data_IF_221925759348
#
_entry.id   IF_221925759348
#
_cell.length_a   1.000
_cell.length_b   1.000
_cell.length_c   1.000
_cell.angle_alpha   90.00
_cell.angle_beta   90.00
_cell.angle_gamma   90.00
#
_symmetry.space_group_name_H-M   'P 1'
#
loop_
_entity.id
_entity.type
_entity.pdbx_description
1 polymer ?
#
# COMPACT_ATOMS: atom_id res chain seq x y z
N UNK A 1 56.96 32.85 3.01
CA UNK A 1 56.02 32.49 1.99
C UNK A 1 55.53 31.02 2.38
N UNK A 2 56.40 30.28 2.33
CA UNK A 2 55.78 28.41 2.97
C UNK A 2 54.77 28.43 4.67
N UNK A 3 54.86 29.35 5.38
CA UNK A 3 54.76 29.45 6.54
C UNK A 3 52.93 30.37 6.41
N UNK A 4 52.69 30.91 5.55
CA UNK A 4 51.87 31.69 5.14
C UNK A 4 50.62 30.84 4.48
N UNK A 5 51.31 30.03 3.34
CA UNK A 5 50.92 29.59 3.15
C UNK A 5 49.84 28.34 3.95
N UNK A 6 50.84 28.04 4.82
CA UNK A 6 50.33 26.50 5.93
C UNK A 6 49.44 27.32 6.66
N UNK A 7 49.30 28.38 7.25
CA UNK A 7 48.46 29.12 8.09
C UNK A 7 47.32 29.15 7.67
N UNK A 8 47.21 29.72 6.13
CA UNK A 8 45.93 29.44 5.24
C UNK A 8 45.41 28.45 5.51
N UNK A 9 46.08 27.19 5.12
CA UNK A 9 45.39 25.93 4.75
C UNK A 9 45.03 25.70 6.10
N UNK A 10 45.51 25.94 7.71
CA UNK A 10 44.82 25.23 8.55
C UNK A 10 43.59 26.48 9.21
N UNK A 11 43.43 27.27 8.34
CA UNK A 11 42.27 28.26 8.61
C UNK A 11 40.77 27.25 8.09
N UNK A 12 41.58 27.10 6.94
CA UNK A 12 39.85 26.39 5.72
C UNK A 12 39.25 25.32 6.65
N UNK A 13 39.39 24.47 7.27
CA UNK A 13 38.32 23.92 7.87
C UNK A 13 37.82 24.26 9.17
N UNK A 14 37.83 25.92 9.49
CA UNK A 14 36.84 26.39 10.31
C UNK A 14 35.91 27.05 9.68
N UNK A 15 35.13 26.67 8.55
CA UNK A 15 33.63 26.73 8.54
C UNK A 15 33.04 26.12 8.98
N UNK A 16 31.79 26.68 9.41
CA UNK A 16 30.83 26.03 10.56
C UNK A 16 30.09 25.05 9.46
N UNK A 17 29.94 23.54 10.13
CA UNK A 17 29.43 22.45 9.77
C UNK A 17 28.17 22.57 9.54
N UNK A 18 27.31 22.79 8.74
CA UNK A 18 25.84 23.00 8.63
C UNK A 18 25.26 21.58 9.04
N UNK A 19 24.80 21.57 10.09
CA UNK A 19 24.15 20.22 11.15
C UNK A 19 22.99 20.33 10.94
N UNK A 20 22.08 19.63 10.43
CA UNK A 20 21.21 19.57 10.42
C UNK A 20 20.57 19.35 11.89
N UNK A 21 19.80 20.60 12.96
CA UNK A 21 18.99 19.65 13.78
C UNK A 21 18.02 18.69 13.57
N UNK A 22 17.14 18.43 14.53
CA UNK A 22 15.63 17.63 14.79
C UNK A 22 15.32 18.17 15.67
N UNK A 23 14.15 19.16 15.39
CA UNK A 23 13.34 19.06 16.53
C UNK A 23 12.09 18.21 16.67
N UNK A 24 11.61 17.85 18.09
CA UNK A 24 10.75 16.74 18.43
C UNK A 24 9.43 17.97 19.03
N UNK A 25 8.20 17.82 18.25
CA UNK A 25 6.56 18.02 19.11
C UNK A 25 6.26 16.47 19.21
N UNK A 26 5.71 16.10 20.37
CA UNK A 26 4.45 15.10 20.39
C UNK A 26 3.35 15.34 20.77
N UNK A 27 2.00 15.19 19.55
CA UNK A 27 1.12 15.24 19.71
C UNK A 27 -0.21 14.43 19.77
N UNK A 28 -0.83 14.13 20.30
CA UNK A 28 -2.10 13.26 20.33
C UNK A 28 -3.02 13.68 18.57
N UNK A 29 -2.99 12.71 18.13
CA UNK A 29 -3.89 12.43 16.60
C UNK A 29 -4.62 11.34 16.33
N UNK A 30 -5.91 11.82 15.45
CA UNK A 30 -6.43 10.18 15.20
C UNK A 30 -6.12 9.70 13.91
N UNK A 31 -5.79 8.41 13.64
CA UNK A 31 -5.06 8.01 13.06
C UNK A 31 -5.95 7.03 12.53
N UNK A 32 -5.44 6.72 10.66
CA UNK A 32 -6.55 5.40 9.98
C UNK A 32 -5.24 4.32 10.20
N UNK A 33 -5.51 3.10 10.46
CA UNK A 33 -5.56 1.81 10.51
C UNK A 33 -5.92 0.80 9.50
N UNK A 34 -4.61 0.52 8.35
CA UNK A 34 -5.75 -0.03 7.28
C UNK A 34 -4.84 -1.40 7.55
N UNK A 35 -5.11 -2.51 7.64
CA UNK A 35 -4.82 -3.95 7.93
C UNK A 35 -4.49 -4.26 6.19
N UNK A 36 -3.72 -4.74 5.99
CA UNK A 36 -2.84 -5.61 4.57
C UNK A 36 -2.71 -7.14 4.96
N UNK A 37 -2.94 -8.07 4.01
CA UNK A 37 -2.35 -9.58 4.41
C UNK A 37 -2.34 -10.12 2.63
N UNK A 38 -1.49 -10.94 2.60
CA UNK A 38 -0.80 -11.85 1.40
C UNK A 38 -2.28 -12.85 1.64
N UNK A 39 -2.22 -13.32 -0.20
CA UNK A 39 -3.79 -13.92 -0.50
C UNK A 39 -3.76 -15.08 0.52
N UNK A 40 -2.57 -16.21 1.53
CA UNK A 40 -2.32 -17.15 2.41
C UNK A 40 -2.56 -16.91 3.91
N UNK A 41 -3.13 -15.05 4.00
CA UNK A 41 -3.26 -14.78 5.08
C UNK A 41 -1.95 -14.41 6.08
N UNK A 42 -0.81 -14.42 5.41
CA UNK A 42 -0.10 -13.54 5.97
C UNK A 42 0.22 -11.88 6.23
N UNK A 43 0.82 -11.50 7.40
CA UNK A 43 0.71 -10.09 7.72
C UNK A 43 1.90 -9.40 6.40
N UNK A 44 1.09 -8.71 5.28
CA UNK A 44 2.17 -7.30 4.59
C UNK A 44 2.89 -6.98 5.21
N UNK A 45 3.90 -7.15 6.08
CA UNK A 45 4.49 -6.81 7.19
C UNK A 45 6.12 -6.13 6.69
N UNK A 46 6.23 -5.13 7.14
CA UNK A 46 7.43 -3.87 6.80
C UNK A 46 7.14 -3.97 5.18
N UNK A 47 6.21 -3.41 4.76
CA UNK A 47 6.05 -3.40 2.69
C UNK A 47 5.73 -1.96 2.62
N UNK A 48 6.03 -1.54 1.49
CA UNK A 48 6.23 -0.04 1.63
C UNK A 48 4.48 0.31 1.17
N UNK A 49 4.29 1.34 1.34
CA UNK A 49 2.70 2.14 1.23
C UNK A 49 3.11 3.85 0.81
N UNK A 50 2.18 4.35 0.04
CA UNK A 50 1.94 5.51 -0.18
C UNK A 50 0.74 5.98 -0.17
N UNK A 51 0.09 7.35 0.58
CA UNK A 51 -0.87 7.78 0.78
C UNK A 51 -0.95 9.25 -0.18
N UNK A 52 -2.16 9.08 -0.56
CA UNK A 52 -2.55 10.19 -1.47
C UNK A 52 -3.52 10.64 -1.38
N UNK A 53 -3.91 11.90 -1.29
CA UNK A 53 -5.29 12.78 -1.38
C UNK A 53 -5.72 12.40 -2.61
N UNK A 54 -7.07 12.94 -2.58
CA UNK A 54 -7.94 12.87 -3.25
C UNK A 54 -7.47 13.84 -4.80
N UNK A 55 -7.09 13.36 -5.67
CA UNK A 55 -6.67 14.08 -7.45
C UNK A 55 -5.69 14.22 -6.98
N UNK A 56 -4.53 14.28 -6.04
CA UNK A 56 -3.32 14.60 -6.02
C UNK A 56 -2.31 13.27 -6.75
N UNK A 57 -1.00 14.22 -7.16
CA UNK A 57 -0.18 13.32 -8.19
C UNK A 57 0.75 12.82 -7.19
N UNK A 58 1.42 13.63 -6.08
CA UNK A 58 2.03 13.21 -5.24
C UNK A 58 2.00 12.57 -3.45
N UNK A 59 2.44 11.57 -3.17
CA UNK A 59 1.94 11.40 -2.01
C UNK A 59 2.07 12.39 -0.93
N UNK A 60 1.22 12.31 0.19
CA UNK A 60 1.04 12.91 1.44
C UNK A 60 2.01 12.39 2.58
N UNK A 61 2.01 10.76 2.22
CA UNK A 61 2.71 10.12 3.10
C UNK A 61 3.26 8.91 2.31
N UNK A 62 4.47 8.31 3.00
CA UNK A 62 5.92 6.93 2.65
C UNK A 62 5.89 6.71 3.58
N UNK A 63 5.67 5.74 3.81
CA UNK A 63 5.69 5.05 5.18
C UNK A 63 5.97 3.22 4.73
N UNK A 64 6.30 2.32 5.90
CA UNK A 64 6.38 1.17 5.59
C UNK A 64 4.88 0.30 6.58
N UNK A 65 4.62 -0.36 6.41
CA UNK A 65 3.36 -1.48 7.34
C UNK A 65 4.56 -1.74 8.14
N UNK A 66 3.64 -2.03 9.28
CA UNK A 66 4.22 -2.40 10.98
C UNK A 66 4.23 -4.22 11.11
N UNK A 67 4.54 -5.09 11.99
CA UNK A 67 4.83 -6.13 12.05
C UNK A 67 3.60 -7.08 11.45
N UNK A 68 2.65 -6.53 12.03
CA UNK A 68 1.55 -7.11 12.06
C UNK A 68 0.63 -6.62 10.64
N UNK A 69 1.09 -6.40 9.46
CA UNK A 69 0.84 -6.04 8.44
C UNK A 69 -0.66 -4.49 8.50
N UNK A 70 -0.26 -3.75 9.40
CA UNK A 70 -0.77 -2.27 9.70
C UNK A 70 0.14 -0.86 8.32
N UNK A 71 -1.23 -0.82 7.85
CA UNK A 71 -0.48 1.07 7.51
C UNK A 71 -1.66 1.83 8.51
N UNK A 72 -0.94 2.89 8.73
CA UNK A 72 -0.98 4.06 9.65
C UNK A 72 -0.66 4.59 9.26
N UNK A 73 -1.85 6.02 9.29
CA UNK A 73 -1.06 7.16 8.65
C UNK A 73 -2.80 8.16 9.05
N UNK A 74 -2.32 9.48 9.23
CA UNK A 74 -3.34 10.90 9.51
C UNK A 74 -3.94 10.86 8.19
N UNK A 75 -5.47 10.85 8.03
CA UNK A 75 -6.15 11.02 6.92
C UNK A 75 -5.88 12.76 6.76
N UNK A 76 -6.25 12.70 5.06
CA UNK A 76 -6.34 14.51 4.80
C UNK A 76 -7.69 14.82 5.31
N UNK A 77 -7.70 16.51 5.68
CA UNK A 77 -8.92 16.66 6.10
C UNK A 77 -10.29 16.35 5.63
N UNK A 78 -10.32 16.21 4.33
CA UNK A 78 -11.56 16.01 3.38
C UNK A 78 -11.81 14.92 2.27
N UNK A 79 -12.19 14.19 1.72
CA UNK A 79 -12.03 13.59 0.20
C UNK A 79 -11.92 11.88 0.43
N UNK A 80 -12.09 11.40 -0.34
CA UNK A 80 -11.13 9.71 -0.67
C UNK A 80 -9.55 9.93 -0.34
N UNK A 81 -9.72 8.89 0.21
CA UNK A 81 -8.14 8.79 -0.23
C UNK A 81 -7.43 7.09 -0.86
N UNK A 82 -6.34 7.41 -1.47
CA UNK A 82 -5.71 6.50 -2.03
C UNK A 82 -4.59 5.68 -1.83
N UNK A 83 -4.52 4.69 -1.33
CA UNK A 83 -3.68 3.90 -0.38
C UNK A 83 -3.37 2.84 -1.59
N UNK A 84 -1.53 3.00 -1.89
CA UNK A 84 -0.69 2.44 -2.79
C UNK A 84 -0.28 1.73 -1.64
N UNK A 85 0.00 0.11 -1.68
CA UNK A 85 1.04 -0.76 -0.75
C UNK A 85 1.89 -1.55 -2.03
N UNK A 86 2.95 -2.03 -1.69
CA UNK A 86 3.72 -2.47 -3.10
C UNK A 86 4.96 -3.21 -1.90
N UNK A 87 4.93 -4.69 -2.06
CA UNK A 87 6.28 -5.50 -2.26
C UNK A 87 7.55 -5.55 -3.07
N UNK A 88 8.31 -5.93 -2.58
CA UNK A 88 9.97 -6.17 -3.40
C UNK A 88 9.53 -6.77 -4.84
N UNK A 89 8.72 -8.49 -4.46
CA UNK A 89 8.89 -9.08 -4.99
C UNK A 89 7.09 -8.34 -6.87
N UNK A 90 6.79 -7.07 -6.35
CA UNK A 90 5.87 -6.71 -7.25
C UNK A 90 4.31 -7.05 -6.81
N UNK A 91 4.24 -7.80 -5.32
CA UNK A 91 2.92 -7.69 -5.11
C UNK A 91 2.32 -7.00 -4.61
N UNK A 92 1.30 -6.31 -4.31
CA UNK A 92 0.62 -4.86 -4.15
C UNK A 92 -0.86 -4.52 -4.37
N UNK A 93 -1.24 -3.67 -3.83
CA UNK A 93 -2.89 -3.46 -3.71
C UNK A 93 -2.84 -1.41 -4.31
N UNK A 94 -3.62 -0.82 -4.81
CA UNK A 94 -4.05 0.09 -5.00
C UNK A 94 -5.25 0.94 -4.97
N UNK A 95 -5.99 0.96 -4.02
CA UNK A 95 -6.84 1.04 -3.23
C UNK A 95 -7.39 2.25 -2.94
N UNK A 96 -8.35 2.91 -3.42
CA UNK A 96 -9.58 3.76 -3.13
C UNK A 96 -10.12 3.56 -1.58
N UNK A 97 -10.27 4.31 -0.98
CA UNK A 97 -10.98 4.49 0.61
C UNK A 97 -11.51 5.89 1.23
N UNK A 98 -12.45 5.64 1.86
CA UNK A 98 -12.79 6.79 2.50
C UNK A 98 -12.68 6.24 4.37
N UNK A 99 -11.95 7.21 4.63
CA UNK A 99 -11.25 6.87 5.95
C UNK A 99 -12.75 7.41 6.71
N UNK A 100 -12.89 6.52 7.75
CA UNK A 100 -13.86 7.28 8.94
C UNK A 100 -13.44 8.61 9.67
N UNK A 101 -13.92 9.39 9.65
CA UNK A 101 -13.38 10.99 10.23
C UNK A 101 -14.17 10.69 11.60
N UNK A 102 -13.53 10.88 12.98
CA UNK A 102 -14.71 11.09 14.26
C UNK A 102 -14.86 10.24 14.67
N UNK A 103 -14.13 9.34 14.94
CA UNK A 103 -14.37 8.25 16.35
C UNK A 103 -14.94 7.10 15.99
N UNK A 104 -16.17 7.00 14.36
CA UNK A 104 -16.62 6.06 13.41
C UNK A 104 -15.91 4.89 13.72
N UNK A 105 -16.40 3.20 13.73
CA UNK A 105 -15.81 2.52 13.83
C UNK A 105 -15.67 1.92 11.85
N UNK A 106 -14.49 1.97 11.61
CA UNK A 106 -14.83 1.03 10.77
C UNK A 106 -15.19 -0.04 9.90
N UNK A 107 -16.11 -0.65 9.13
CA UNK A 107 -16.43 -1.22 8.41
C UNK A 107 -15.64 -2.70 8.22
N UNK A 108 -15.25 -3.88 8.25
CA UNK A 108 -14.64 -4.85 7.69
C UNK A 108 -14.87 -4.98 6.02
N UNK A 109 -14.22 -4.77 5.63
CA UNK A 109 -14.05 -5.12 3.57
C UNK A 109 -14.14 -6.96 3.83
N UNK A 110 -15.34 -6.68 2.95
CA UNK A 110 -15.83 -7.93 3.27
C UNK A 110 -14.51 -8.69 2.15
N UNK A 111 -13.94 -9.85 2.55
CA UNK A 111 -12.85 -10.90 2.26
C UNK A 111 -13.65 -11.65 0.90
N UNK A 112 -13.00 -10.95 -0.25
CA UNK A 112 -13.50 -12.21 -1.27
C UNK A 112 -13.08 -13.57 -1.31
N UNK A 113 -13.97 -14.17 -1.86
CA UNK A 113 -13.81 -15.64 -1.79
C UNK A 113 -12.61 -16.34 -3.19
N UNK A 114 -11.66 -16.39 -2.66
CA UNK A 114 -11.09 -16.62 -4.02
C UNK A 114 -11.48 -18.63 -4.30
N UNK A 115 -11.84 -19.09 -3.38
CA UNK A 115 -12.21 -20.36 -3.97
C UNK A 115 -13.76 -20.78 -4.31
N UNK A 116 -14.66 -19.55 -4.10
CA UNK A 116 -15.53 -19.55 -4.79
C UNK A 116 -15.06 -19.28 -6.62
N UNK A 117 -14.74 -18.29 -6.87
CA UNK A 117 -14.22 -17.60 -8.00
C UNK A 117 -13.90 -18.69 -9.14
N UNK A 118 -12.80 -19.53 -8.21
CA UNK A 118 -12.21 -20.84 -8.74
C UNK A 118 -13.55 -21.63 -9.62
N UNK A 119 -14.21 -22.20 -8.32
CA UNK A 119 -15.19 -23.14 -8.10
C UNK A 119 -16.26 -22.71 -9.49
N UNK A 120 -16.33 -21.79 -9.64
CA UNK A 120 -17.50 -20.84 -10.41
C UNK A 120 -16.89 -21.03 -11.65
N UNK A 121 -15.54 -20.45 -11.99
CA UNK A 121 -15.06 -20.54 -13.27
C UNK A 121 -15.13 -22.00 -13.89
N UNK A 122 -14.66 -22.96 -12.99
CA UNK A 122 -14.62 -24.04 -13.54
C UNK A 122 -15.89 -24.85 -13.92
N UNK A 123 -17.25 -24.56 -13.06
CA UNK A 123 -18.47 -24.87 -13.16
C UNK A 123 -19.11 -24.74 -14.47
N UNK A 124 -18.91 -23.33 -15.01
CA UNK A 124 -18.92 -22.51 -16.35
C UNK A 124 -18.55 -22.93 -17.27
N UNK A 125 -17.04 -23.55 -17.28
CA UNK A 125 -16.44 -24.23 -18.28
C UNK A 125 -16.54 -25.89 -18.71
N UNK A 126 -16.72 -26.68 -17.69
CA UNK A 126 -17.98 -27.87 -17.60
C UNK A 126 -18.95 -27.45 -18.05
N UNK A 127 -19.90 -26.87 -17.88
CA UNK A 127 -21.46 -26.48 -18.03
C UNK A 127 -20.84 -26.03 -19.78
N UNK A 128 -20.50 -24.89 -20.64
CA UNK A 128 -20.25 -25.39 -21.89
C UNK A 128 -19.79 -26.36 -22.51
N UNK A 129 -18.20 -26.88 -21.88
CA UNK A 129 -18.25 -28.38 -22.58
C UNK A 129 -19.34 -29.32 -22.69
N UNK A 130 -20.02 -29.68 -21.87
CA UNK A 130 -21.27 -30.46 -21.44
C UNK A 130 -22.30 -30.17 -22.44
N UNK A 131 -22.50 -28.47 -22.86
CA UNK A 131 -23.46 -28.22 -23.67
C UNK A 131 -23.49 -28.88 -25.25
N UNK A 132 -22.07 -28.17 -25.32
CA UNK A 132 -21.46 -28.80 -26.91
C UNK A 132 -21.18 -30.22 -27.21
N UNK A 133 -21.03 -30.89 -25.90
CA UNK A 133 -20.77 -32.38 -26.35
C UNK A 133 -22.65 -32.91 -26.74
N UNK A 134 -23.37 -32.30 -25.65
CA UNK A 134 -25.04 -32.42 -25.69
C UNK A 134 -26.05 -32.33 -27.10
N UNK A 135 -24.97 -31.05 -28.12
CA UNK A 135 -25.06 -31.24 -29.14
C UNK A 135 -24.64 -31.47 -30.12
N UNK A 136 -23.52 -31.93 -30.18
CA UNK A 136 -22.88 -32.56 -31.05
C UNK A 136 -23.30 -34.09 -31.03
N UNK A 137 -23.46 -35.04 -29.84
CA UNK A 137 -24.22 -35.68 -29.77
C UNK A 137 -25.67 -36.44 -30.52
N UNK A 138 -26.33 -34.96 -30.38
CA UNK A 138 -27.77 -35.31 -30.82
C UNK A 138 -27.63 -34.84 -32.60
N UNK A 139 -26.56 -34.32 -33.08
CA UNK A 139 -26.47 -34.85 -34.51
C UNK A 139 -25.75 -35.93 -35.53
N UNK A 140 -25.21 -36.66 -34.17
CA UNK A 140 -24.90 -37.82 -34.51
C UNK A 140 -25.99 -39.01 -35.18
N UNK A 141 -27.12 -38.97 -34.22
CA UNK A 141 -27.97 -39.87 -33.98
C UNK A 141 -29.06 -39.48 -34.87
N UNK A 142 -29.35 -37.94 -35.20
CA UNK A 142 -30.27 -37.56 -36.44
C UNK A 142 -29.80 -37.47 -37.81
#
# INVERSE_FOLDING_TARGET
MKRLVLAVWLLLPLAPALAHEVHLAVEAASAVSVRLTFADGQPFAFEAFEVYAAGADKPSAVSRTDAQGRAVFLPPATGEVRLRAFAADGHGVDLKLNPPRGGEAAVAAATEDRALKIILGVGILLALFGLVQLVLRRKKHA
#
